data_IF_550523020801
#
_entry.id   IF_550523020801
#
_cell.length_a   1.000
_cell.length_b   1.000
_cell.length_c   1.000
_cell.angle_alpha   90.00
_cell.angle_beta   90.00
_cell.angle_gamma   90.00
#
_symmetry.space_group_name_H-M   'P 1'
#
loop_
_entity.id
_entity.type
_entity.pdbx_description
1 polymer ?
#
# COMPACT_ATOMS: atom_id res chain seq x y z
N UNK A 1 -34.35 30.68 -22.39
CA UNK A 1 -34.30 29.52 -22.05
C UNK A 1 -32.74 28.56 -22.39
N UNK A 2 -31.95 29.84 -23.52
CA UNK A 2 -31.18 28.93 -24.14
C UNK A 2 -29.61 28.97 -23.90
N UNK A 3 -29.92 30.13 -22.03
CA UNK A 3 -28.05 29.88 -21.72
C UNK A 3 -28.23 28.73 -20.89
N UNK A 4 -29.56 27.90 -20.42
CA UNK A 4 -29.36 26.72 -19.33
C UNK A 4 -28.80 25.90 -20.52
N UNK A 5 -28.91 25.46 -21.76
CA UNK A 5 -28.06 24.59 -22.44
C UNK A 5 -26.83 24.52 -22.93
N UNK A 6 -26.18 26.11 -23.11
CA UNK A 6 -25.03 25.99 -22.92
C UNK A 6 -24.13 26.24 -22.02
N UNK A 7 -24.79 26.29 -20.41
CA UNK A 7 -23.91 25.73 -19.33
C UNK A 7 -24.03 24.03 -19.48
N UNK A 8 -24.72 23.28 -19.28
CA UNK A 8 -24.65 21.99 -19.49
C UNK A 8 -23.43 21.51 -20.66
N UNK A 9 -23.06 22.24 -21.80
CA UNK A 9 -22.14 21.45 -22.36
C UNK A 9 -20.53 21.82 -21.79
N UNK A 10 -20.58 22.99 -21.11
CA UNK A 10 -19.43 23.01 -20.26
C UNK A 10 -19.19 22.27 -19.45
N UNK A 11 -19.59 22.24 -18.68
CA UNK A 11 -19.65 20.96 -17.35
C UNK A 11 -19.17 19.39 -18.06
N UNK A 12 -19.52 19.25 -18.99
CA UNK A 12 -19.17 18.05 -20.05
C UNK A 12 -18.08 18.08 -20.24
N UNK A 13 -17.34 19.29 -20.05
CA UNK A 13 -15.77 19.23 -20.81
C UNK A 13 -14.59 19.29 -19.64
N UNK A 14 -15.22 18.74 -18.63
CA UNK A 14 -14.31 18.17 -17.77
C UNK A 14 -14.17 16.80 -18.07
N UNK A 15 -12.34 16.99 -18.99
CA UNK A 15 -12.12 15.63 -19.52
C UNK A 15 -11.57 14.61 -18.25
N UNK A 16 -13.04 14.00 -18.69
CA UNK A 16 -12.70 12.30 -18.01
C UNK A 16 -11.37 11.97 -18.91
N UNK A 17 -10.13 11.94 -18.40
CA UNK A 17 -9.34 11.06 -18.16
C UNK A 17 -9.54 9.42 -18.58
N UNK A 18 -9.22 8.99 -19.93
CA UNK A 18 -9.43 7.79 -20.07
C UNK A 18 -9.02 6.83 -19.42
N UNK A 19 -9.67 5.60 -18.96
CA UNK A 19 -9.74 4.65 -17.69
C UNK A 19 -8.12 4.16 -18.05
N UNK A 20 -7.42 4.29 -19.41
CA UNK A 20 -6.25 4.00 -19.84
C UNK A 20 -5.38 4.94 -19.38
N UNK A 21 -5.54 5.98 -19.15
CA UNK A 21 -4.69 7.33 -19.05
C UNK A 21 -4.52 7.36 -17.62
N UNK A 22 -5.72 6.71 -16.68
CA UNK A 22 -5.36 6.89 -15.28
C UNK A 22 -4.50 5.85 -15.14
N UNK A 23 -4.54 4.52 -15.45
CA UNK A 23 -4.04 3.49 -15.52
C UNK A 23 -2.50 3.35 -15.70
N UNK A 24 -2.52 4.27 -17.20
CA UNK A 24 -1.20 4.38 -17.26
C UNK A 24 -0.32 5.25 -16.31
N UNK A 25 -0.49 6.77 -15.78
CA UNK A 25 -0.38 7.19 -14.83
C UNK A 25 0.13 6.46 -13.52
N UNK A 26 -1.10 5.59 -13.11
CA UNK A 26 -0.84 5.06 -11.95
C UNK A 26 0.43 4.02 -12.00
N UNK A 27 0.68 3.38 -12.96
CA UNK A 27 1.41 2.64 -12.84
C UNK A 27 3.28 3.16 -12.98
N UNK A 28 3.17 4.56 -13.29
CA UNK A 28 4.22 5.33 -13.69
C UNK A 28 4.23 5.91 -12.40
N UNK A 29 3.59 5.90 -11.58
CA UNK A 29 3.68 6.48 -10.22
C UNK A 29 4.08 5.05 -9.08
N UNK A 30 3.63 4.09 -9.38
CA UNK A 30 3.74 2.61 -8.45
C UNK A 30 5.22 2.36 -9.44
N UNK A 31 6.00 2.33 -10.02
CA UNK A 31 6.98 1.76 -11.10
C UNK A 31 8.43 1.79 -10.17
N UNK A 32 8.75 3.01 -9.67
CA UNK A 32 10.28 2.98 -8.35
C UNK A 32 9.50 1.75 -7.34
N UNK A 33 8.21 1.55 -6.90
CA UNK A 33 8.02 1.11 -5.62
C UNK A 33 8.30 -0.61 -6.25
N UNK A 34 7.82 -1.39 -7.27
CA UNK A 34 8.03 -2.63 -7.46
C UNK A 34 9.23 -3.77 -6.75
N UNK A 35 10.04 -3.30 -6.68
CA UNK A 35 11.02 -3.64 -6.34
C UNK A 35 10.95 -4.23 -4.79
N UNK A 36 9.91 -3.52 -3.70
CA UNK A 36 9.51 -3.78 -2.34
C UNK A 36 8.20 -4.52 -2.71
N UNK A 37 7.41 -4.29 -3.46
CA UNK A 37 6.13 -4.86 -3.95
C UNK A 37 6.35 -6.58 -4.03
N UNK A 38 7.75 -7.02 -4.63
CA UNK A 38 8.24 -8.17 -4.59
C UNK A 38 8.92 -8.30 -3.69
N UNK A 39 9.66 -7.72 -2.78
CA UNK A 39 9.50 -8.18 -1.29
C UNK A 39 8.73 -8.51 -0.59
N UNK A 40 7.68 -7.58 -0.25
CA UNK A 40 6.38 -7.92 0.39
C UNK A 40 5.86 -9.41 -0.09
N UNK A 41 5.40 -9.60 -1.12
CA UNK A 41 4.63 -10.29 -1.73
C UNK A 41 5.93 -11.79 -1.80
N UNK A 42 6.57 -12.11 -1.47
CA UNK A 42 7.73 -13.31 -0.93
C UNK A 42 7.72 -13.04 0.27
N UNK A 43 7.64 -12.48 1.37
CA UNK A 43 7.33 -12.32 2.90
C UNK A 43 6.11 -12.64 2.86
N UNK A 44 4.96 -12.26 1.99
CA UNK A 44 3.64 -12.73 1.74
C UNK A 44 3.72 -14.60 1.87
N UNK A 45 4.10 -14.79 0.73
CA UNK A 45 4.35 -16.62 0.03
C UNK A 45 4.82 -17.02 1.54
N UNK A 46 5.71 -16.55 2.08
CA UNK A 46 6.71 -17.42 3.56
C UNK A 46 5.79 -17.42 4.47
N UNK A 47 5.37 -16.66 4.76
CA UNK A 47 4.13 -16.16 5.94
C UNK A 47 2.85 -17.27 5.86
N UNK A 48 2.59 -17.45 4.50
CA UNK A 48 1.09 -18.25 3.93
C UNK A 48 1.80 -20.02 4.03
N UNK A 49 2.84 -20.37 4.17
CA UNK A 49 3.54 -21.30 3.83
C UNK A 49 4.05 -21.92 5.64
N UNK A 50 4.30 -20.80 6.05
CA UNK A 50 4.20 -21.15 7.91
C UNK A 50 3.05 -21.22 8.58
N UNK A 51 1.89 -20.56 8.16
CA UNK A 51 0.74 -20.53 8.12
C UNK A 51 -0.08 -22.43 8.20
N UNK A 52 -0.12 -22.45 6.88
CA UNK A 52 0.03 -24.04 6.19
C UNK A 52 1.16 -25.02 7.52
N UNK A 53 2.28 -24.70 7.64
CA UNK A 53 3.11 -25.63 8.27
C UNK A 53 2.49 -25.70 10.03
N UNK A 54 1.79 -24.55 10.37
CA UNK A 54 1.24 -24.79 11.92
C UNK A 54 0.27 -25.67 12.13
N UNK A 55 -0.98 -26.04 11.58
CA UNK A 55 -1.57 -26.93 12.22
C UNK A 55 -0.93 -28.02 11.86
N UNK A 56 0.04 -28.81 10.92
CA UNK A 56 0.84 -30.12 10.43
C UNK A 56 1.47 -30.13 11.73
N UNK A 57 2.40 -29.33 12.51
CA UNK A 57 3.75 -29.52 13.37
C UNK A 57 2.27 -29.92 14.87
N UNK A 58 1.68 -28.97 14.46
CA UNK A 58 0.26 -28.95 16.11
C UNK A 58 -0.06 -30.69 15.88
N UNK A 59 -0.12 -31.35 15.16
CA UNK A 59 -0.61 -32.71 14.91
C UNK A 59 0.81 -33.47 15.36
N UNK A 60 1.61 -33.75 14.82
CA UNK A 60 3.12 -34.18 15.03
C UNK A 60 3.32 -34.20 16.80
N UNK A 61 3.13 -33.18 17.24
CA UNK A 61 3.50 -32.91 18.95
C UNK A 61 2.09 -33.33 18.91
N UNK A 62 0.79 -33.28 19.47
CA UNK A 62 0.24 -33.87 19.70
C UNK A 62 0.23 -35.93 19.57
N UNK A 63 0.49 -36.21 18.40
CA UNK A 63 1.18 -37.63 18.33
C UNK A 63 2.03 -37.85 19.36
N UNK A 64 3.14 -37.16 19.33
CA UNK A 64 4.53 -37.40 20.42
C UNK A 64 3.78 -37.65 21.52
N UNK A 65 2.82 -36.49 21.62
CA UNK A 65 2.67 -36.58 23.46
C UNK A 65 1.84 -38.09 23.98
N UNK A 66 0.54 -38.36 22.93
CA UNK A 66 0.07 -39.79 22.92
C UNK A 66 0.64 -40.66 22.78
N UNK A 67 1.67 -41.08 21.96
CA UNK A 67 2.85 -41.90 22.01
C UNK A 67 4.04 -42.37 23.01
N UNK A 68 3.74 -41.36 23.77
CA UNK A 68 4.87 -40.93 24.76
C UNK A 68 6.22 -40.91 24.39
N UNK A 69 7.12 -40.49 22.96
CA UNK A 69 7.84 -40.75 22.46
C UNK A 69 8.44 -38.89 22.60
N UNK A 70 9.33 -38.86 24.02
CA UNK A 70 9.87 -37.76 24.34
C UNK A 70 10.67 -37.23 23.45
N UNK A 71 11.79 -38.23 22.74
CA UNK A 71 12.93 -37.30 21.86
C UNK A 71 12.06 -36.64 21.10
N UNK A 72 10.95 -37.45 20.14
CA UNK A 72 9.95 -36.94 18.83
C UNK A 72 9.19 -35.88 19.23
N UNK A 73 9.22 -35.39 20.35
CA UNK A 73 8.41 -34.29 20.99
C UNK A 73 8.98 -33.21 21.22
N UNK A 74 10.25 -33.16 21.51
CA UNK A 74 11.38 -32.34 21.83
C UNK A 74 12.05 -32.12 19.98
N UNK A 75 12.12 -32.37 19.55
CA UNK A 75 12.36 -32.30 17.82
C UNK A 75 10.90 -31.42 17.35
N UNK A 76 10.25 -32.06 17.49
CA UNK A 76 8.66 -31.40 16.94
C UNK A 76 8.68 -29.78 17.67
N UNK A 77 8.82 -29.70 18.99
CA UNK A 77 9.29 -28.46 19.75
C UNK A 77 9.84 -27.65 19.28
N UNK A 78 11.18 -27.93 18.76
CA UNK A 78 12.26 -26.87 18.74
C UNK A 78 12.06 -26.90 17.05
N UNK A 79 11.51 -27.21 16.60
CA UNK A 79 10.95 -27.38 14.49
C UNK A 79 9.56 -26.10 14.73
N UNK A 80 8.93 -26.29 15.54
CA UNK A 80 7.65 -25.54 15.74
C UNK A 80 8.13 -24.15 16.09
N UNK A 81 9.52 -23.95 17.11
CA UNK A 81 9.88 -22.92 17.81
C UNK A 81 10.32 -22.02 16.77
N UNK A 82 11.15 -22.62 15.44
CA UNK A 82 11.59 -22.14 14.50
C UNK A 82 10.75 -21.33 13.58
N UNK A 83 9.45 -22.39 13.43
CA UNK A 83 8.69 -22.32 12.27
C UNK A 83 7.72 -20.58 12.74
N UNK A 84 7.44 -20.54 13.97
CA UNK A 84 6.55 -19.76 14.70
C UNK A 84 7.92 -18.16 14.52
N UNK A 85 9.04 -18.38 14.52
CA UNK A 85 10.29 -17.32 15.04
C UNK A 85 10.10 -16.75 13.16
N UNK A 86 10.16 -17.83 12.38
CA UNK A 86 9.90 -17.45 10.79
C UNK A 86 9.07 -16.52 10.45
N UNK A 87 8.03 -16.98 10.69
CA UNK A 87 6.90 -16.28 10.49
C UNK A 87 6.66 -15.06 11.63
N UNK A 88 7.06 -15.09 12.84
CA UNK A 88 7.19 -13.45 13.14
C UNK A 88 7.91 -13.07 12.83
N UNK A 89 9.30 -13.27 12.56
CA UNK A 89 9.91 -12.45 11.40
C UNK A 89 9.80 -11.93 9.99
N UNK A 90 9.16 -12.71 9.51
CA UNK A 90 9.00 -12.33 7.99
C UNK A 90 7.04 -11.18 7.81
N UNK A 91 6.05 -11.90 8.87
CA UNK A 91 5.29 -10.63 9.21
C UNK A 91 5.74 -9.36 9.67
N UNK A 92 6.58 -8.97 10.81
CA UNK A 92 7.01 -8.21 10.83
C UNK A 92 7.88 -7.20 9.63
N UNK A 93 9.06 -8.05 9.23
CA UNK A 93 9.64 -7.52 8.11
C UNK A 93 8.35 -7.09 6.79
N UNK A 94 7.50 -7.64 6.70
CA UNK A 94 6.07 -7.53 5.73
C UNK A 94 5.56 -5.78 6.15
N UNK A 95 4.77 -6.03 7.27
CA UNK A 95 4.56 -4.72 7.63
C UNK A 95 5.30 -3.61 7.60
N UNK A 96 6.43 -3.77 7.92
CA UNK A 96 7.36 -2.33 7.65
C UNK A 96 7.79 -2.20 6.48
N UNK A 97 7.43 -3.08 5.45
CA UNK A 97 8.23 -3.09 4.28
C UNK A 97 6.87 -2.28 3.63
N UNK A 98 5.31 -2.61 3.80
CA UNK A 98 4.14 -2.21 3.12
C UNK A 98 4.29 -0.64 4.17
N UNK A 99 4.61 -0.51 5.47
CA UNK A 99 4.35 1.43 5.69
C UNK A 99 5.28 2.25 5.21
N UNK A 100 6.71 1.48 4.99
CA UNK A 100 7.94 2.38 3.99
C UNK A 100 7.25 2.84 2.94
N UNK A 101 6.85 1.92 2.16
CA UNK A 101 6.27 1.85 1.01
C UNK A 101 5.48 3.34 0.62
N UNK A 102 4.07 3.14 1.97
CA UNK A 102 3.13 3.68 1.88
C UNK A 102 3.50 5.63 2.23
N UNK A 103 4.70 5.25 3.34
CA UNK A 103 5.03 6.81 3.45
C UNK A 103 6.03 7.37 2.25
N UNK A 104 6.49 6.71 1.83
CA UNK A 104 7.67 6.94 0.76
C UNK A 104 6.70 7.66 -0.66
N UNK A 105 5.98 6.72 -0.85
CA UNK A 105 5.05 6.60 -1.79
C UNK A 105 3.98 8.18 -1.49
N UNK A 106 3.32 8.47 0.05
CA UNK A 106 3.11 9.58 0.31
C UNK A 106 4.15 10.87 0.18
N UNK A 107 5.57 10.60 0.52
CA UNK A 107 6.38 11.84 0.42
C UNK A 107 6.43 12.28 -0.93
N UNK A 108 6.85 11.35 -2.16
CA UNK A 108 7.12 11.45 -3.01
C UNK A 108 5.90 12.88 -3.85
N UNK A 109 4.34 12.31 -3.07
CA UNK A 109 3.03 13.26 -3.93
C UNK A 109 3.31 14.43 -3.64
N UNK A 110 3.61 14.29 -2.28
CA UNK A 110 3.88 15.58 -1.26
C UNK A 110 5.05 16.53 -2.11
N UNK A 111 6.12 16.07 -1.90
CA UNK A 111 7.32 16.53 -2.71
C UNK A 111 6.88 17.16 -4.18
N UNK A 112 6.45 16.08 -5.34
CA UNK A 112 6.21 16.75 -6.62
C UNK A 112 4.93 18.27 -6.24
N UNK A 113 4.27 17.52 -5.78
CA UNK A 113 3.29 19.14 -5.35
C UNK A 113 3.59 19.93 -4.54
N UNK A 114 4.48 20.13 -3.95
CA UNK A 114 5.65 21.42 -3.60
C UNK A 114 5.99 22.20 -4.66
N UNK A 115 6.93 20.90 -5.55
CA UNK A 115 7.87 21.61 -6.12
C UNK A 115 6.48 22.36 -7.53
N UNK A 116 5.37 21.84 -7.73
CA UNK A 116 4.86 22.14 -8.56
C UNK A 116 4.64 23.73 -8.26
N UNK A 117 3.74 23.91 -7.16
CA UNK A 117 3.39 25.27 -6.40
C UNK A 117 4.05 26.22 -5.84
N UNK A 118 5.60 25.80 -5.93
CA UNK A 118 6.58 26.68 -5.98
C UNK A 118 7.00 26.91 -7.59
N UNK A 119 6.68 26.77 -8.44
CA UNK A 119 7.03 27.43 -9.79
C UNK A 119 5.79 28.22 -10.00
N UNK A 120 4.86 28.01 -9.73
CA UNK A 120 3.89 28.86 -10.06
C UNK A 120 3.88 30.35 -10.00
N UNK A 121 3.38 31.07 -11.38
CA UNK A 121 3.56 32.45 -11.46
C UNK A 121 2.69 33.12 -10.17
N UNK A 122 3.53 34.63 -9.02
CA UNK A 122 2.65 35.31 -8.45
C UNK A 122 1.68 35.38 -8.75
N UNK A 123 0.82 35.71 -9.91
CA UNK A 123 -0.43 36.01 -10.37
C UNK A 123 -1.28 35.40 -9.99
N UNK A 124 -1.11 34.38 -10.08
CA UNK A 124 -1.94 32.67 -9.54
C UNK A 124 -2.22 33.11 -8.33
N UNK A 125 -1.57 33.46 -7.49
CA UNK A 125 -2.09 33.39 -5.64
C UNK A 125 -2.26 35.23 -5.39
N UNK A 126 -2.82 36.01 -6.61
CA UNK A 126 -3.50 37.27 -6.69
C UNK A 126 -4.55 37.52 -6.21
N UNK A 127 -5.70 36.24 -6.78
CA UNK A 127 -6.81 35.89 -6.74
C UNK A 127 -7.92 35.74 -6.13
N UNK A 128 -7.56 35.53 -4.65
CA UNK A 128 -8.23 34.79 -3.21
C UNK A 128 -7.40 34.77 -2.07
N UNK A 129 -7.82 34.49 -0.76
CA UNK A 129 -6.88 34.36 0.22
C UNK A 129 -6.10 33.14 -0.39
N UNK A 130 -4.32 33.30 -0.51
CA UNK A 130 -3.53 32.83 -0.84
C UNK A 130 -3.20 31.14 -0.29
N UNK A 131 -3.48 31.76 1.17
CA UNK A 131 -3.68 30.30 2.17
C UNK A 131 -4.78 29.04 2.13
N UNK A 132 -5.90 29.78 1.68
CA UNK A 132 -7.22 28.64 1.62
C UNK A 132 -7.07 28.06 -0.11
N UNK A 133 -6.08 28.45 -1.22
CA UNK A 133 -5.64 27.79 -2.30
C UNK A 133 -4.61 26.48 -1.81
N UNK A 134 -3.78 26.95 -1.23
CA UNK A 134 -2.54 26.21 -0.70
C UNK A 134 -3.51 25.13 0.30
N UNK A 135 -3.92 25.39 1.41
CA UNK A 135 -4.33 24.27 2.09
C UNK A 135 -5.14 23.31 1.28
N UNK A 136 -6.35 23.30 0.17
CA UNK A 136 -7.04 22.83 -0.42
C UNK A 136 -6.28 22.08 -1.57
N UNK A 137 -4.86 22.45 -1.79
CA UNK A 137 -4.27 21.69 -2.63
C UNK A 137 -3.58 20.46 -1.79
N UNK A 138 -3.06 20.69 -0.77
CA UNK A 138 -2.25 19.97 0.17
C UNK A 138 -3.26 19.07 0.73
N UNK A 139 -4.42 19.11 1.12
CA UNK A 139 -5.39 18.34 1.44
C UNK A 139 -5.88 17.57 0.63
N UNK A 140 -6.00 18.37 -0.72
CA UNK A 140 -6.41 17.00 -1.63
C UNK A 140 -5.53 15.90 -1.90
N UNK A 141 -4.16 16.71 -2.02
CA UNK A 141 -3.37 15.63 -2.82
C UNK A 141 -3.16 14.26 -1.06
N UNK A 142 -3.35 15.39 -0.20
CA UNK A 142 -2.73 13.81 0.70
C UNK A 142 -4.25 13.25 1.00
N UNK A 143 -5.15 13.20 0.39
CA UNK A 143 -6.23 12.70 0.32
C UNK A 143 -6.34 11.28 -0.73
N UNK A 144 -5.78 11.75 -1.84
CA UNK A 144 -5.24 10.85 -2.83
C UNK A 144 -4.03 10.45 -2.69
N UNK A 145 -3.21 10.78 -2.50
CA UNK A 145 -1.93 10.16 -2.55
C UNK A 145 -2.44 9.07 -1.12
N UNK A 146 -3.08 9.09 0.17
CA UNK A 146 -3.22 8.18 1.35
C UNK A 146 -4.34 7.28 0.63
N UNK A 147 -5.37 7.69 0.08
CA UNK A 147 -6.12 6.42 -0.99
C UNK A 147 -5.47 5.57 -1.96
N UNK A 148 -4.37 5.87 -2.86
CA UNK A 148 -3.66 5.84 -3.33
C UNK A 148 -2.94 4.59 -2.46
N UNK A 149 -2.23 4.79 -1.62
CA UNK A 149 -1.57 4.28 -0.77
C UNK A 149 -2.13 2.81 -0.14
N UNK A 150 -3.01 3.15 0.47
CA UNK A 150 -3.44 2.43 1.48
C UNK A 150 -4.73 1.50 0.16
N UNK A 151 -5.01 2.25 -0.95
CA UNK A 151 -5.45 0.72 -1.76
C UNK A 151 -4.29 -0.01 -2.61
N UNK A 152 -3.16 -0.04 -2.56
CA UNK A 152 -1.86 -0.44 -2.72
C UNK A 152 -1.86 -1.31 -2.21
N UNK A 153 -1.97 -1.08 -0.45
CA UNK A 153 -1.42 -1.87 0.43
C UNK A 153 -2.77 -3.14 0.73
N UNK A 154 -3.88 -2.74 0.91
CA UNK A 154 -5.33 -3.58 0.40
C UNK A 154 -4.82 -4.96 -0.57
N UNK A 155 -4.58 -4.02 -1.82
CA UNK A 155 -3.99 -5.32 -2.70
C UNK A 155 -2.92 -6.25 -2.58
N UNK A 156 -2.08 -5.63 -1.84
CA UNK A 156 -0.78 -6.19 -1.77
C UNK A 156 -0.83 -7.63 -0.22
N UNK A 157 -2.05 -6.73 0.86
CA UNK A 157 -2.16 -7.40 1.94
C UNK A 157 -3.05 -8.68 1.85
N UNK A 158 -3.94 -8.23 0.97
CA UNK A 158 -4.90 -9.06 0.60
C UNK A 158 -5.20 -10.20 -0.77
N UNK A 159 -3.66 -10.07 -1.16
CA UNK A 159 -3.16 -11.10 -2.06
C UNK A 159 -2.11 -11.91 -1.10
#
# INVERSE_FOLDING_TARGET
>A
MRAKAHMGLEEQRKRKLSDKELLMWFFKLIKPYIPYLILILILSLIRLLTSLLYPYLTKYIIDSIVNGNVDSLMFFLTLFMGVISVMCVAGFSRIYAIAYVANKLLYDLRYRMFVHLYRLKLDYFSKEETGSIVSRIINDVNTIGSSIASGIIDLVIDL
#
